data_IF_598556158968
#
_entry.id   IF_598556158968
#
_cell.length_a   1.000
_cell.length_b   1.000
_cell.length_c   1.000
_cell.angle_alpha   90.00
_cell.angle_beta   90.00
_cell.angle_gamma   90.00
#
_symmetry.space_group_name_H-M   'P 1'
#
loop_
_entity.id
_entity.type
_entity.pdbx_description
1 polymer ?
#
# COMPACT_ATOMS: atom_id res chain seq x y z
N UNK A 1 4.18 9.96 9.86
CA UNK A 1 3.27 8.85 10.32
C UNK A 1 2.49 8.50 8.98
N UNK A 2 2.57 6.91 8.94
CA UNK A 2 2.16 6.36 8.10
C UNK A 2 0.35 6.16 8.38
N UNK A 3 -0.67 6.23 7.65
CA UNK A 3 -1.95 6.11 7.84
C UNK A 3 -2.71 4.87 7.45
N UNK A 4 -3.65 3.89 7.64
CA UNK A 4 -4.55 3.09 7.63
C UNK A 4 -5.68 2.96 7.32
N UNK A 5 -6.57 2.05 6.12
CA UNK A 5 -7.55 2.20 6.30
C UNK A 5 -8.22 0.69 5.39
N UNK A 6 -9.79 0.63 6.02
CA UNK A 6 -10.28 -0.49 6.16
C UNK A 6 -10.63 -0.95 4.90
N UNK A 7 -10.44 -2.68 3.80
CA UNK A 7 -10.70 -2.65 3.32
C UNK A 7 -10.42 -1.80 1.75
N UNK A 8 -9.56 -1.00 1.72
CA UNK A 8 -9.01 -0.25 0.42
C UNK A 8 -8.37 -1.19 -0.70
N UNK A 9 -8.40 -1.24 -2.02
CA UNK A 9 -7.92 -1.78 -2.72
C UNK A 9 -8.56 -1.41 -3.96
N UNK A 10 -7.59 -1.04 -4.73
CA UNK A 10 -7.77 -0.46 -6.18
C UNK A 10 -7.32 -1.16 -7.21
N UNK A 11 -7.58 -1.17 -8.61
CA UNK A 11 -6.79 -1.49 -9.69
C UNK A 11 -5.96 -0.37 -10.52
N UNK A 12 -5.10 -0.66 -10.95
CA UNK A 12 -4.17 0.52 -11.81
C UNK A 12 -4.33 0.18 -13.26
N UNK A 13 -3.61 1.00 -13.67
CA UNK A 13 -3.31 0.28 -15.34
C UNK A 13 -2.15 1.16 -15.53
N UNK A 14 -1.37 1.90 -14.67
CA UNK A 14 -0.15 2.23 -14.65
C UNK A 14 0.86 1.51 -14.70
N UNK A 15 1.68 1.24 -15.71
CA UNK A 15 2.88 0.96 -16.21
C UNK A 15 4.33 1.48 -15.37
N UNK A 16 5.05 0.34 -15.55
CA UNK A 16 6.67 1.01 -14.82
C UNK A 16 6.52 1.38 -13.76
N UNK A 17 7.25 2.10 -13.29
CA UNK A 17 7.92 2.18 -12.00
C UNK A 17 7.94 3.38 -11.45
N UNK A 18 7.57 4.41 -11.78
CA UNK A 18 6.58 5.87 -10.94
C UNK A 18 5.64 5.91 -10.66
N UNK A 19 5.11 7.00 -10.41
CA UNK A 19 4.09 7.58 -9.53
C UNK A 19 2.61 7.06 -10.03
N UNK A 20 1.79 6.09 -9.38
CA UNK A 20 0.56 5.16 -9.38
C UNK A 20 -0.68 6.41 -10.12
N UNK A 21 -1.38 5.97 -10.98
CA UNK A 21 -2.57 6.37 -10.89
C UNK A 21 -3.48 5.50 -10.59
N UNK A 22 -4.04 5.71 -9.32
CA UNK A 22 -5.28 4.56 -8.68
C UNK A 22 -6.08 4.93 -9.59
N UNK A 23 -7.34 3.34 -9.57
CA UNK A 23 -8.17 3.07 -10.58
C UNK A 23 -9.36 3.05 -9.73
N UNK A 24 -10.42 1.90 -10.15
CA UNK A 24 -11.38 1.94 -9.08
C UNK A 24 -11.26 0.49 -8.18
N UNK A 25 -12.30 0.75 -7.20
CA UNK A 25 -12.18 -0.36 -6.22
C UNK A 25 -12.56 -1.49 -6.89
N UNK A 26 -11.91 -2.49 -6.03
CA UNK A 26 -11.88 -3.65 -6.46
C UNK A 26 -13.36 -3.97 -5.53
N UNK A 27 -14.24 -4.93 -5.96
CA UNK A 27 -15.68 -5.98 -5.37
C UNK A 27 -15.57 -5.80 -4.31
N UNK A 28 -16.24 -5.25 -3.29
CA UNK A 28 -16.07 -5.34 -1.81
C UNK A 28 -15.29 -4.67 -1.18
N UNK A 29 -14.44 -3.76 -2.01
CA UNK A 29 -13.51 -2.92 -1.79
C UNK A 29 -13.85 -0.99 -1.57
N UNK A 30 -12.90 -0.50 -0.68
CA UNK A 30 -13.16 1.04 -0.90
C UNK A 30 -12.16 1.81 -1.60
N UNK A 31 -12.12 2.35 -2.42
CA UNK A 31 -10.79 3.77 -2.54
C UNK A 31 -10.19 4.13 -1.75
N UNK A 32 -8.98 4.85 -1.91
CA UNK A 32 -8.72 5.93 -0.99
C UNK A 32 -9.22 6.76 -0.06
N UNK A 33 -10.27 7.26 -0.89
CA UNK A 33 -11.14 8.39 -0.40
C UNK A 33 -11.92 7.74 0.38
N UNK A 34 -12.85 6.92 0.05
CA UNK A 34 -13.66 6.29 1.11
C UNK A 34 -13.67 5.71 1.71
N UNK A 35 -12.02 5.45 2.01
CA UNK A 35 -11.64 4.45 3.66
C UNK A 35 -11.11 5.67 4.46
N UNK A 36 -11.22 6.79 3.81
CA UNK A 36 -10.54 7.87 4.61
C UNK A 36 -9.22 8.72 4.69
N UNK A 37 -8.62 8.27 3.49
CA UNK A 37 -7.72 9.09 3.19
C UNK A 37 -7.99 10.37 2.67
N UNK A 38 -6.90 11.32 2.97
CA UNK A 38 -6.67 12.39 2.78
C UNK A 38 -5.38 12.85 1.89
N UNK A 39 -6.13 14.32 1.24
CA UNK A 39 -5.06 14.50 0.10
C UNK A 39 -3.75 14.94 1.45
N UNK A 40 -2.82 14.45 0.83
CA UNK A 40 -1.55 14.65 1.15
C UNK A 40 -0.82 13.59 2.38
N UNK A 41 -1.70 12.76 2.61
CA UNK A 41 -1.71 11.62 4.01
C UNK A 41 -0.86 10.56 2.99
N UNK A 42 0.33 9.81 4.07
CA UNK A 42 1.52 8.87 3.68
C UNK A 42 0.68 7.78 3.80
N UNK A 43 0.49 6.60 3.47
CA UNK A 43 -0.35 5.53 3.59
C UNK A 43 0.44 4.31 3.34
N UNK A 44 0.83 3.09 4.16
CA UNK A 44 0.97 1.89 3.61
C UNK A 44 0.72 1.07 2.59
N UNK A 45 0.96 0.76 1.61
CA UNK A 45 0.51 0.32 0.54
C UNK A 45 1.48 -1.19 0.30
N UNK A 46 0.76 -1.99 -0.34
CA UNK A 46 1.14 -2.91 -1.15
C UNK A 46 0.46 -3.25 -2.49
N UNK A 47 1.53 -3.71 -3.35
CA UNK A 47 1.15 -3.49 -4.79
C UNK A 47 1.28 -5.47 -5.27
N UNK A 48 0.65 -5.50 -5.25
CA UNK A 48 0.60 -7.30 -6.36
C UNK A 48 0.24 -6.79 -8.12
N UNK A 49 1.38 -7.54 -9.07
CA UNK A 49 1.06 -7.14 -10.06
C UNK A 49 1.96 -9.01 -10.26
N UNK A 50 0.96 -9.77 -11.22
CA UNK A 50 0.95 -10.72 -11.37
C UNK A 50 1.87 -11.77 -9.96
N UNK A 51 2.92 -12.38 -10.43
CA UNK A 51 3.34 -13.07 -8.97
C UNK A 51 4.24 -12.34 -8.41
N UNK A 52 4.52 -10.59 -8.99
CA UNK A 52 5.58 -9.87 -8.05
C UNK A 52 4.44 -8.71 -7.27
N UNK A 53 5.78 -8.48 -6.16
CA UNK A 53 4.96 -7.66 -4.96
C UNK A 53 5.79 -6.60 -4.68
N UNK A 54 4.83 -5.36 -3.87
CA UNK A 54 6.19 -4.36 -3.30
C UNK A 54 5.30 -3.65 -2.69
N UNK A 55 5.93 -3.41 -1.45
CA UNK A 55 5.91 -2.77 -0.01
C UNK A 55 6.22 -1.72 0.09
N UNK A 56 5.41 -0.93 0.67
CA UNK A 56 6.30 0.46 0.96
C UNK A 56 5.27 1.53 1.71
N UNK A 57 5.79 3.09 1.46
CA UNK A 57 4.91 3.99 1.86
C UNK A 57 4.70 4.98 0.66
N UNK A 58 3.30 5.46 0.74
CA UNK A 58 3.01 6.03 -0.48
C UNK A 58 2.61 7.40 -0.11
N UNK A 59 2.80 8.78 -1.19
CA UNK A 59 2.08 9.65 -0.67
C UNK A 59 0.79 10.22 -1.65
N UNK A 60 -0.35 10.20 -0.96
CA UNK A 60 -2.02 10.18 -1.99
C UNK A 60 -1.90 11.63 -2.21
N UNK A 61 -2.29 11.90 -3.43
CA UNK A 61 -2.36 13.06 -3.83
C UNK A 61 -4.05 12.90 -4.78
N UNK A 62 -4.68 13.97 -3.99
CA UNK A 62 -6.50 13.75 -4.34
C UNK A 62 -6.66 14.14 -5.49
N UNK A 63 -5.78 15.76 -6.34
CA UNK A 63 -5.84 15.90 -7.34
C UNK A 63 -5.26 14.73 -8.70
N UNK A 64 -5.77 14.50 -9.24
CA UNK A 64 -5.34 13.11 -10.00
C UNK A 64 -5.35 11.61 -9.52
N UNK A 65 -5.92 11.54 -8.40
CA UNK A 65 -6.32 10.40 -7.70
C UNK A 65 -4.65 9.63 -7.56
N UNK A 66 -3.65 9.89 -7.34
CA UNK A 66 -2.13 9.48 -7.48
C UNK A 66 -1.70 8.99 -6.11
N UNK A 67 -0.51 8.15 -6.56
CA UNK A 67 -0.18 7.74 -4.97
C UNK A 67 1.84 7.77 -5.36
N UNK A 68 2.70 8.29 -4.74
CA UNK A 68 3.59 8.31 -4.95
C UNK A 68 4.45 7.01 -4.45
N UNK A 69 5.29 6.32 -4.66
CA UNK A 69 5.99 5.16 -4.34
C UNK A 69 7.17 5.47 -3.38
N UNK A 70 7.49 4.94 -2.40
CA UNK A 70 8.61 4.90 -1.73
C UNK A 70 8.96 3.02 -1.19
N UNK A 71 9.35 2.49 -1.96
CA UNK A 71 9.53 1.21 -1.90
C UNK A 71 10.82 1.06 -0.42
N UNK A 72 10.34 -0.14 0.42
CA UNK A 72 10.85 -0.48 1.38
C UNK A 72 11.24 -2.24 1.20
N UNK A 73 10.37 -3.15 0.33
CA UNK A 73 10.31 -4.19 -0.12
C UNK A 73 9.61 -4.58 -1.26
N UNK A 74 10.17 -5.73 -1.97
CA UNK A 74 9.74 -5.89 -3.33
C UNK A 74 10.16 -7.18 -3.72
N UNK A 75 9.74 -7.84 -4.40
CA UNK A 75 10.34 -9.27 -5.45
C UNK A 75 11.17 -8.86 -6.07
N UNK A 76 11.22 -7.44 -6.46
CA UNK A 76 12.26 -7.00 -7.73
C UNK A 76 13.84 -6.60 -6.76
N UNK A 77 14.50 -7.21 -6.04
CA UNK A 77 15.48 -6.64 -5.08
C UNK A 77 14.97 -5.76 -4.54
N UNK A 78 13.94 -5.43 -3.88
CA UNK A 78 13.53 -4.64 -3.29
C UNK A 78 13.77 -3.11 -3.73
N UNK A 79 13.68 -3.13 -5.65
CA UNK A 79 13.48 -1.90 -5.97
C UNK A 79 11.77 -1.73 -6.44
N UNK A 80 11.83 -1.00 -7.20
CA UNK A 80 10.03 -0.64 -7.70
C UNK A 80 9.85 -1.82 -8.74
N UNK A 81 8.86 -2.36 -8.46
CA UNK A 81 8.44 -3.00 -9.75
C UNK A 81 8.17 -2.26 -10.65
N UNK A 82 8.15 -3.02 -12.24
CA UNK A 82 7.72 -2.25 -13.52
C UNK A 82 6.47 -2.72 -13.54
N UNK A 83 5.60 -2.12 -13.25
CA UNK A 83 4.55 -2.27 -13.10
C UNK A 83 3.24 -2.72 -15.13
N UNK A 84 2.55 -3.35 -15.00
CA UNK A 84 2.38 -3.75 -16.39
C UNK A 84 1.01 -3.31 -16.93
N UNK A 85 0.38 -2.90 -16.34
CA UNK A 85 -0.71 -2.14 -16.47
C UNK A 85 -2.22 -3.15 -15.64
N UNK A 86 -1.86 -4.48 -15.03
CA UNK A 86 -2.50 -4.85 -14.30
C UNK A 86 -2.32 -5.16 -12.94
N UNK A 87 -1.59 -4.21 -12.35
CA UNK A 87 -1.95 -4.59 -10.55
C UNK A 87 -2.69 -3.99 -10.23
N UNK A 88 -2.78 -4.60 -8.53
CA UNK A 88 -3.88 -3.79 -7.70
C UNK A 88 -2.93 -3.37 -6.56
N UNK A 89 -3.51 -1.92 -6.09
CA UNK A 89 -2.83 -1.47 -5.04
C UNK A 89 -3.63 -1.48 -3.91
N UNK A 90 -3.42 -1.84 -2.28
CA UNK A 90 -4.38 -1.61 -1.58
C UNK A 90 -3.40 -1.51 0.44
N UNK A 91 -4.17 -0.74 1.05
CA UNK A 91 -3.63 -0.55 1.93
C UNK A 91 -3.67 -1.69 3.25
N UNK A 92 -2.91 -1.70 3.70
CA UNK A 92 -2.38 -2.85 5.07
C UNK A 92 -1.34 -2.89 5.45
N UNK A 93 -1.12 -2.96 6.76
CA UNK A 93 -0.25 -3.01 7.31
C UNK A 93 1.25 -3.90 7.48
N UNK A 94 2.46 -3.07 7.38
CA UNK A 94 3.10 -4.30 7.24
C UNK A 94 4.00 -4.50 8.80
N UNK A 95 5.13 -5.53 8.65
CA UNK A 95 5.62 -6.18 9.26
C UNK A 95 6.57 -5.07 10.38
N UNK A 96 6.98 -4.20 9.88
CA UNK A 96 7.74 -3.61 10.27
C UNK A 96 6.55 -2.13 11.03
N UNK A 97 5.74 -2.02 10.72
CA UNK A 97 4.41 -0.82 11.39
C UNK A 97 3.60 -1.80 13.14
N UNK A 98 3.91 -3.17 12.76
CA UNK A 98 3.56 -3.78 14.12
C UNK A 98 4.78 -4.15 14.99
N UNK A 99 6.08 -4.02 14.76
CA UNK A 99 7.11 -4.13 15.53
C UNK A 99 7.56 -2.73 15.88
N UNK A 100 7.14 -2.16 15.68
CA UNK A 100 7.99 -0.44 15.45
C UNK A 100 7.34 -0.10 17.33
N UNK A 101 7.95 1.13 17.82
CA UNK A 101 7.60 1.44 19.46
C UNK A 101 5.59 1.74 19.14
N UNK A 102 5.55 1.56 20.62
CA UNK A 102 4.46 1.48 20.82
C UNK A 102 3.57 0.55 20.73
N UNK A 103 4.10 -0.51 20.39
CA UNK A 103 3.58 -1.35 20.34
C UNK A 103 3.91 -2.82 21.31
N UNK A 104 3.14 -3.16 22.71
CA UNK A 104 3.50 -4.02 23.78
C UNK A 104 4.61 -5.29 23.21
N UNK A 105 5.37 -5.69 24.16
CA UNK A 105 6.06 -6.80 23.81
C UNK A 105 5.07 -8.01 23.98
N UNK A 106 3.69 -8.15 24.54
CA UNK A 106 3.00 -9.16 24.88
C UNK A 106 2.25 -9.38 23.37
N UNK A 107 1.78 -7.46 23.02
CA UNK A 107 0.94 -7.97 21.65
C UNK A 107 1.62 -8.29 20.28
N UNK A 108 3.42 -8.34 20.86
CA UNK A 108 3.80 -8.24 19.32
C UNK A 108 4.11 -10.03 19.22
N UNK A 109 4.91 -10.38 20.98
CA UNK A 109 5.16 -11.91 21.43
C UNK A 109 2.94 -12.85 20.54
N UNK A 110 2.56 -12.31 21.34
CA UNK A 110 1.30 -12.94 20.80
C UNK A 110 0.82 -13.13 19.37
N UNK A 111 1.20 -11.97 18.10
CA UNK A 111 1.05 -12.34 17.28
C UNK A 111 1.90 -13.28 16.65
N UNK A 112 3.52 -13.60 16.78
CA UNK A 112 4.03 -14.50 16.23
C UNK A 112 3.76 -15.45 17.29
N UNK A 113 2.84 -15.97 17.83
CA UNK A 113 2.48 -17.33 18.49
C UNK A 113 1.52 -17.58 17.52
N UNK A 114 0.82 -16.72 17.37
CA UNK A 114 -0.50 -17.18 15.84
C UNK A 114 -0.26 -17.27 14.98
#
# INVERSE_FOLDING_TARGET
MVEFANRVKVSTSTTGTGTITLGSALAGYQTFAQGGITNGKTVRYTIEDGVGFEIGTGTYTSSGTTMARSVEESSNSDNALSLTGSATVFITAAAADLSGSGVSTGFVYFLRAS
#
